data_IF_359756330863
#
_entry.id   IF_359756330863
#
_cell.length_a   1.000
_cell.length_b   1.000
_cell.length_c   1.000
_cell.angle_alpha   90.00
_cell.angle_beta   90.00
_cell.angle_gamma   90.00
#
_symmetry.space_group_name_H-M   'P 1'
#
loop_
_entity.id
_entity.type
_entity.pdbx_description
1 polymer ?
#
# COMPACT_ATOMS: atom_id res chain seq x y z
N UNK A 1 -3.48 39.27 -30.04
CA UNK A 1 -3.21 38.32 -29.03
C UNK A 1 -3.77 37.31 -28.91
N UNK A 2 -3.41 35.53 -29.14
CA UNK A 2 -4.28 35.22 -29.09
C UNK A 2 -4.03 34.50 -27.69
N UNK A 3 -4.70 34.31 -27.29
CA UNK A 3 -5.17 33.19 -25.46
C UNK A 3 -4.48 31.78 -26.48
N UNK A 4 -3.79 31.11 -25.74
CA UNK A 4 -3.69 30.02 -25.58
C UNK A 4 -4.52 29.09 -24.64
N UNK A 5 -5.38 28.89 -25.16
CA UNK A 5 -6.43 27.94 -24.43
C UNK A 5 -5.60 26.88 -23.76
N UNK A 6 -5.94 26.48 -21.95
CA UNK A 6 -5.33 26.13 -21.41
C UNK A 6 -4.60 25.00 -22.07
N UNK A 7 -3.68 24.31 -22.12
CA UNK A 7 -3.36 23.04 -22.26
C UNK A 7 -3.49 21.80 -21.24
N UNK A 8 -4.75 21.36 -21.53
CA UNK A 8 -4.88 20.51 -20.55
C UNK A 8 -4.39 19.50 -20.31
N UNK A 9 -3.01 19.99 -19.83
CA UNK A 9 -2.41 18.84 -18.93
C UNK A 9 -2.74 17.77 -18.08
N UNK A 10 -3.08 16.67 -18.59
CA UNK A 10 -3.28 15.55 -17.42
C UNK A 10 -2.91 15.52 -16.17
N UNK A 11 -3.85 15.22 -15.43
CA UNK A 11 -3.63 15.04 -14.03
C UNK A 11 -2.12 13.94 -13.81
N UNK A 12 -2.62 13.38 -14.70
CA UNK A 12 -1.38 12.29 -14.68
C UNK A 12 -0.37 12.16 -14.73
N UNK A 13 -0.13 12.99 -15.78
CA UNK A 13 1.02 12.84 -17.14
C UNK A 13 1.65 13.79 -15.76
N UNK A 14 1.39 15.13 -15.41
CA UNK A 14 1.73 15.68 -14.84
C UNK A 14 2.55 15.02 -13.17
N UNK A 15 1.73 14.19 -12.63
CA UNK A 15 2.04 13.05 -11.79
C UNK A 15 3.59 12.48 -11.80
N UNK A 16 3.33 11.61 -13.69
CA UNK A 16 4.41 10.63 -13.71
C UNK A 16 5.45 11.83 -14.08
N UNK A 17 5.47 12.83 -14.47
CA UNK A 17 6.64 13.57 -14.86
C UNK A 17 7.47 14.26 -13.76
N UNK A 18 6.77 14.64 -12.71
CA UNK A 18 7.18 15.31 -11.62
C UNK A 18 7.92 14.06 -10.51
N UNK A 19 7.50 13.06 -10.19
CA UNK A 19 8.05 11.97 -9.60
C UNK A 19 9.13 11.16 -10.77
N UNK A 20 9.99 10.64 -9.57
CA UNK A 20 10.64 9.14 -10.22
C UNK A 20 10.18 8.04 -10.85
N UNK A 21 9.49 8.32 -11.73
CA UNK A 21 8.44 7.33 -12.32
C UNK A 21 9.89 6.04 -12.86
N UNK A 22 9.41 4.88 -13.00
CA UNK A 22 10.44 3.54 -13.48
C UNK A 22 9.01 2.33 -13.93
N UNK A 23 9.69 2.15 -14.72
CA UNK A 23 8.68 0.64 -15.39
C UNK A 23 8.56 -0.36 -14.17
N UNK A 24 8.31 -1.29 -14.01
CA UNK A 24 8.37 -2.43 -13.08
C UNK A 24 9.65 -3.19 -13.55
N UNK A 25 9.99 -3.34 -14.45
CA UNK A 25 11.52 -4.21 -15.30
C UNK A 25 12.25 -3.30 -14.60
N UNK A 26 12.70 -1.92 -14.44
CA UNK A 26 13.72 -1.11 -14.02
C UNK A 26 13.33 -1.01 -12.49
N UNK A 27 12.25 -1.20 -11.98
CA UNK A 27 12.21 -1.09 -9.95
C UNK A 27 12.64 -2.98 -9.96
N UNK A 28 12.64 -3.90 -11.01
CA UNK A 28 13.05 -5.26 -10.05
C UNK A 28 14.68 -5.16 -10.34
N UNK A 29 15.59 -4.20 -11.47
CA UNK A 29 16.76 -4.21 -10.76
C UNK A 29 17.61 -3.14 -10.26
N UNK A 30 16.46 -2.89 -9.31
CA UNK A 30 16.94 -1.74 -8.42
C UNK A 30 17.17 -2.56 -7.28
N UNK A 31 18.59 -2.16 -6.68
CA UNK A 31 18.90 -2.96 -5.17
C UNK A 31 18.65 -2.54 -3.88
N UNK A 32 18.73 -1.29 -4.48
CA UNK A 32 18.89 0.39 -2.88
C UNK A 32 17.36 0.03 -2.61
N UNK A 33 17.08 0.82 -1.31
CA UNK A 33 15.89 1.29 -0.92
C UNK A 33 15.53 2.44 -1.29
N UNK A 34 14.02 2.76 -2.26
CA UNK A 34 13.71 3.72 -3.34
C UNK A 34 12.56 3.48 -3.45
N UNK A 35 12.06 5.31 -3.25
CA UNK A 35 10.19 5.43 -3.81
C UNK A 35 10.34 5.61 -5.20
N UNK A 36 9.62 4.99 -6.13
CA UNK A 36 9.28 5.41 -7.51
C UNK A 36 7.74 5.17 -7.45
N UNK A 37 7.15 6.10 -9.02
CA UNK A 37 6.07 5.86 -9.06
C UNK A 37 6.29 4.94 -10.32
N UNK A 38 4.70 4.20 -10.76
CA UNK A 38 5.12 2.95 -11.50
C UNK A 38 3.13 3.46 -12.20
N UNK A 39 3.20 2.99 -13.55
CA UNK A 39 1.77 2.90 -13.87
C UNK A 39 1.51 1.16 -14.10
N UNK A 40 0.49 0.89 -13.96
CA UNK A 40 0.49 -0.72 -13.99
C UNK A 40 -1.28 -1.37 -13.69
N UNK A 41 -1.85 -2.18 -14.78
CA UNK A 41 -2.68 -2.55 -14.81
C UNK A 41 -3.00 -3.97 -13.46
N UNK A 42 -3.44 -3.83 -12.43
CA UNK A 42 -4.02 -4.86 -11.01
C UNK A 42 -4.28 -6.40 -11.85
N UNK A 43 -3.71 -7.56 -12.17
CA UNK A 43 -4.98 -8.46 -12.74
C UNK A 43 -5.26 -9.51 -11.50
N UNK A 44 -4.74 -9.17 -10.60
CA UNK A 44 -5.47 -10.16 -9.55
C UNK A 44 -4.74 -9.72 -8.18
N UNK A 45 -6.30 -9.66 -7.06
CA UNK A 45 -5.41 -9.49 -5.41
C UNK A 45 -5.66 -10.75 -4.68
N UNK A 46 -4.56 -11.41 -4.45
CA UNK A 46 -4.26 -12.31 -3.52
C UNK A 46 -5.03 -12.16 -2.31
N UNK A 47 -6.15 -12.62 -2.05
CA UNK A 47 -6.86 -13.00 -0.64
C UNK A 47 -6.48 -13.79 0.46
N UNK A 48 -5.92 -15.02 0.05
CA UNK A 48 -5.81 -16.04 0.89
C UNK A 48 -5.02 -16.15 1.98
N UNK A 49 -3.50 -14.90 1.91
CA UNK A 49 -2.76 -14.69 3.22
C UNK A 49 -3.59 -13.68 4.07
N UNK A 50 -4.64 -13.34 4.25
CA UNK A 50 -5.14 -12.76 5.30
C UNK A 50 -5.51 -10.96 4.82
N UNK A 51 -6.75 -10.86 4.48
CA UNK A 51 -6.89 -9.28 3.70
C UNK A 51 -7.10 -8.39 4.41
N UNK A 52 -7.01 -8.33 5.76
CA UNK A 52 -7.39 -7.61 7.04
C UNK A 52 -6.84 -7.84 8.06
N UNK A 53 -6.30 -6.72 8.99
CA UNK A 53 -6.14 -7.82 10.66
C UNK A 53 -7.59 -6.55 11.42
N UNK A 54 -7.74 -7.79 12.79
CA UNK A 54 -8.01 -6.58 13.39
C UNK A 54 -7.13 -5.20 14.19
N UNK A 55 -7.41 -4.51 14.13
CA UNK A 55 -6.43 -2.81 14.31
C UNK A 55 -6.77 -2.15 15.46
N UNK A 56 -5.79 -1.74 16.27
CA UNK A 56 -5.89 -0.82 17.27
C UNK A 56 -6.68 0.56 16.50
N UNK A 57 -7.76 0.89 17.62
CA UNK A 57 -8.35 2.02 16.70
C UNK A 57 -6.82 3.12 16.81
N UNK A 58 -6.09 3.51 18.27
CA UNK A 58 -5.23 4.25 18.11
C UNK A 58 -3.63 4.35 17.48
N UNK A 59 -3.54 3.12 18.04
CA UNK A 59 -2.00 2.82 17.79
C UNK A 59 -2.10 2.42 15.87
N UNK A 60 -2.74 1.86 15.64
CA UNK A 60 -3.30 1.03 14.61
C UNK A 60 -2.42 -0.26 13.96
N UNK A 61 -2.12 -0.82 15.12
CA UNK A 61 -0.89 -1.67 15.29
C UNK A 61 -2.31 -2.99 15.58
N UNK A 62 -1.73 -4.41 14.69
CA UNK A 62 -2.24 -5.54 15.42
C UNK A 62 -3.15 -5.99 16.88
N UNK A 63 -4.18 -6.60 17.18
CA UNK A 63 -4.29 -6.18 18.53
C UNK A 63 -4.46 -8.36 18.49
N UNK A 64 -3.88 -8.52 20.05
CA UNK A 64 -4.47 -9.93 20.44
C UNK A 64 -5.71 -10.32 20.81
N UNK A 65 -6.32 -11.50 20.37
CA UNK A 65 -7.20 -11.37 20.93
C UNK A 65 -7.46 -12.57 22.09
N UNK A 66 -7.86 -12.29 23.12
CA UNK A 66 -8.30 -12.71 24.89
C UNK A 66 -9.36 -13.55 25.25
N UNK A 67 -9.79 -14.01 24.69
CA UNK A 67 -11.36 -14.63 24.76
C UNK A 67 -12.19 -13.81 24.20
N UNK A 68 -12.77 -12.78 24.64
CA UNK A 68 -14.35 -12.34 24.38
C UNK A 68 -13.15 -10.48 24.13
N UNK A 69 -12.13 -10.48 24.55
CA UNK A 69 -11.40 -9.19 24.21
C UNK A 69 -10.32 -8.62 23.48
N UNK A 70 -9.70 -7.38 23.05
CA UNK A 70 -8.70 -7.18 21.80
C UNK A 70 -7.69 -6.59 22.98
N UNK A 71 -6.55 -7.30 23.21
CA UNK A 71 -5.41 -6.49 24.02
C UNK A 71 -4.27 -6.01 23.10
N UNK A 72 -4.28 -5.21 22.83
CA UNK A 72 -3.39 -4.11 22.42
C UNK A 72 -1.60 -3.98 23.08
N UNK A 73 -0.33 -4.90 22.30
CA UNK A 73 0.23 -5.05 23.60
C UNK A 73 1.58 -3.38 22.92
N UNK A 74 0.72 -2.90 22.04
CA UNK A 74 2.02 -1.76 22.12
C UNK A 74 1.23 -0.48 22.88
N UNK A 75 0.01 -0.41 22.85
CA UNK A 75 -0.95 0.55 24.04
C UNK A 75 -0.95 -0.15 25.24
N UNK A 76 -0.69 -0.97 25.58
CA UNK A 76 -0.91 -1.82 26.64
C UNK A 76 -2.49 -1.92 27.28
N UNK A 77 -3.54 -1.97 26.11
CA UNK A 77 -4.34 -1.79 26.63
C UNK A 77 -5.64 -2.34 26.13
N UNK A 78 -6.51 -3.15 26.64
CA UNK A 78 -7.67 -4.23 26.75
C UNK A 78 -9.15 -3.16 25.83
N UNK A 79 -9.50 -3.59 24.75
CA UNK A 79 -10.73 -3.34 24.01
C UNK A 79 -12.25 -4.48 24.06
N UNK A 80 -13.27 -3.71 24.32
CA UNK A 80 -14.04 -4.55 23.66
C UNK A 80 -14.07 -4.79 22.17
N UNK A 81 -13.94 -3.54 21.17
CA UNK A 81 -13.93 -3.72 19.78
C UNK A 81 -12.75 -3.44 18.65
N UNK A 82 -12.63 -4.49 17.83
CA UNK A 82 -11.30 -3.86 17.21
C UNK A 82 -12.32 -2.96 15.72
N UNK A 83 -10.79 -2.18 15.43
CA UNK A 83 -11.07 -1.51 13.91
C UNK A 83 -10.24 -2.68 12.85
N UNK A 84 -11.64 -2.90 11.56
CA UNK A 84 -10.58 -3.73 10.64
C UNK A 84 -9.72 -2.61 9.79
N UNK A 85 -8.80 -3.42 9.51
CA UNK A 85 -7.11 -2.78 8.70
C UNK A 85 -7.17 -3.65 7.74
N UNK A 86 -6.79 -2.95 6.50
CA UNK A 86 -6.02 -3.63 5.22
C UNK A 86 -4.82 -3.31 5.26
N UNK A 87 -4.43 -4.93 5.20
CA UNK A 87 -2.95 -5.45 5.77
C UNK A 87 -2.17 -4.84 4.13
N UNK A 88 -1.43 -3.77 4.26
CA UNK A 88 -0.83 -3.32 3.43
C UNK A 88 0.44 -4.41 2.26
N UNK A 89 0.28 -5.72 2.83
CA UNK A 89 1.68 -6.58 2.33
C UNK A 89 0.41 -7.29 1.40
N UNK A 90 -0.52 -6.57 0.76
CA UNK A 90 -1.16 -7.05 -0.03
C UNK A 90 -0.70 -7.15 -1.35
N UNK A 91 -0.42 -8.83 -2.37
CA UNK A 91 -0.20 -8.65 -3.37
C UNK A 91 -1.11 -8.30 -4.45
N UNK A 92 -0.49 -6.98 -5.32
CA UNK A 92 -1.30 -6.72 -6.65
C UNK A 92 -0.39 -7.61 -7.31
N UNK A 93 -0.72 -8.45 -8.40
CA UNK A 93 0.21 -8.77 -9.38
C UNK A 93 -0.32 -7.83 -10.65
N UNK A 94 0.26 -7.37 -10.42
CA UNK A 94 0.37 -6.26 -11.81
C UNK A 94 1.26 -7.15 -12.93
N UNK A 95 0.87 -6.50 -14.01
CA UNK A 95 1.73 -7.65 -15.03
C UNK A 95 3.43 -8.13 -14.26
N UNK A 96 3.80 -8.97 -13.46
CA UNK A 96 5.10 -9.57 -13.18
C UNK A 96 5.11 -9.38 -11.77
N UNK A 97 4.22 -9.30 -10.63
CA UNK A 97 4.36 -9.27 -9.43
C UNK A 97 4.48 -10.68 -8.49
N UNK A 98 5.36 -11.30 -8.17
CA UNK A 98 5.64 -11.58 -7.06
C UNK A 98 6.98 -10.92 -6.40
N UNK A 99 6.32 -9.57 -5.87
CA UNK A 99 7.63 -9.32 -4.80
C UNK A 99 6.92 -9.50 -3.29
N UNK A 100 8.03 -9.81 -2.42
CA UNK A 100 7.38 -9.98 -1.08
C UNK A 100 8.57 -9.22 -0.29
N UNK A 101 7.63 -7.96 -0.17
CA UNK A 101 7.69 -6.99 0.69
C UNK A 101 7.89 -7.98 2.32
N UNK A 102 8.91 -8.67 2.41
CA UNK A 102 9.23 -9.57 3.77
C UNK A 102 10.03 -8.31 4.26
N UNK A 103 9.78 -7.41 5.07
CA UNK A 103 10.65 -6.64 6.09
C UNK A 103 11.00 -7.45 6.90
N UNK A 104 12.23 -7.61 7.10
CA UNK A 104 12.70 -8.70 8.32
C UNK A 104 12.43 -7.41 9.39
#
# INVERSE_FOLDING_TARGET
MSLVCDQLVSVEEDFLRLSAYKTITEIKKHNQDAVFVTAGTIKKVEIEFGWWYKGCKKCRRGLRELEKRYFCPNCIKDYGFYVPRYDSRYFFNIHTLHTLCLRK
#
